data_IF_358212534678
#
_entry.id   IF_358212534678
#
_cell.length_a   1.000
_cell.length_b   1.000
_cell.length_c   1.000
_cell.angle_alpha   90.00
_cell.angle_beta   90.00
_cell.angle_gamma   90.00
#
_symmetry.space_group_name_H-M   'P 1'
#
loop_
_entity.id
_entity.type
_entity.pdbx_description
1 polymer ?
#
# COMPACT_ATOMS: atom_id res chain seq x y z
N UNK A 1 -8.91 18.92 -58.78
CA UNK A 1 -9.14 17.30 -58.10
C UNK A 1 -8.21 17.68 -56.87
N UNK A 2 -8.69 18.26 -55.92
CA UNK A 2 -8.54 18.64 -54.28
C UNK A 2 -8.19 17.52 -53.35
N UNK A 3 -7.10 16.98 -52.94
CA UNK A 3 -7.22 15.82 -52.09
C UNK A 3 -6.99 16.39 -50.61
N UNK A 4 -8.39 15.89 -49.84
CA UNK A 4 -8.41 16.39 -48.56
C UNK A 4 -7.47 15.13 -47.57
N UNK A 5 -6.62 16.08 -47.29
CA UNK A 5 -5.72 15.13 -46.08
C UNK A 5 -6.43 15.00 -44.48
N UNK A 6 -7.07 13.94 -44.58
CA UNK A 6 -8.04 13.35 -42.99
C UNK A 6 -6.64 13.34 -42.12
N UNK A 7 -6.43 14.26 -41.02
CA UNK A 7 -5.20 14.46 -40.17
C UNK A 7 -6.17 13.40 -38.78
N UNK A 8 -6.22 12.43 -38.51
CA UNK A 8 -6.66 11.06 -37.62
C UNK A 8 -5.76 11.90 -36.12
N UNK A 9 -6.43 12.33 -35.71
CA UNK A 9 -6.22 12.72 -34.35
C UNK A 9 -6.49 11.80 -33.51
N UNK A 10 -5.14 11.02 -32.94
CA UNK A 10 -5.54 9.93 -31.63
C UNK A 10 -5.51 10.13 -30.58
N UNK A 11 -6.83 10.35 -29.61
CA UNK A 11 -7.01 10.65 -28.57
C UNK A 11 -6.31 9.63 -27.91
N UNK A 12 -5.23 9.40 -26.91
CA UNK A 12 -4.64 8.77 -25.92
C UNK A 12 -5.46 9.07 -24.74
N UNK A 13 -6.31 8.60 -24.70
CA UNK A 13 -7.29 8.36 -23.71
C UNK A 13 -6.16 7.89 -22.10
N UNK A 14 -5.31 8.65 -21.35
CA UNK A 14 -4.91 8.01 -20.53
C UNK A 14 -6.03 7.40 -19.30
N UNK A 15 -6.31 6.57 -18.78
CA UNK A 15 -7.18 5.74 -18.12
C UNK A 15 -6.36 6.70 -16.83
N UNK A 16 -7.67 7.57 -16.31
CA UNK A 16 -7.54 8.18 -15.11
C UNK A 16 -8.09 7.05 -13.85
N UNK A 17 -7.22 6.41 -13.21
CA UNK A 17 -6.85 5.88 -11.72
C UNK A 17 -8.14 6.91 -11.46
N UNK A 18 -9.66 5.88 -10.93
CA UNK A 18 -10.60 6.72 -10.16
C UNK A 18 -10.42 5.99 -8.69
N UNK A 19 -10.99 7.35 -7.85
CA UNK A 19 -10.79 7.24 -6.61
C UNK A 19 -11.53 5.80 -6.00
N UNK A 20 -11.00 5.07 -5.41
CA UNK A 20 -12.17 3.94 -4.66
C UNK A 20 -13.17 4.48 -3.45
N UNK A 21 -14.26 3.81 -3.19
CA UNK A 21 -15.52 4.09 -2.35
C UNK A 21 -14.70 3.74 -0.94
N UNK A 22 -14.25 4.46 -0.21
CA UNK A 22 -13.71 4.57 1.13
C UNK A 22 -14.92 4.96 2.53
N UNK A 23 -14.86 4.57 3.63
CA UNK A 23 -15.56 5.16 4.42
C UNK A 23 -14.57 6.72 4.76
N UNK A 24 -15.56 7.96 4.92
CA UNK A 24 -14.98 9.20 4.97
C UNK A 24 -13.86 9.27 5.59
N UNK A 25 -13.30 8.72 7.03
CA UNK A 25 -12.29 8.62 7.64
C UNK A 25 -11.20 8.07 6.89
N UNK A 26 -11.23 7.51 6.06
CA UNK A 26 -10.26 6.62 5.10
C UNK A 26 -9.87 7.68 3.51
N UNK A 27 -10.61 8.92 3.80
CA UNK A 27 -10.78 9.42 2.12
C UNK A 27 -9.65 10.31 2.07
N UNK A 28 -8.52 10.63 1.27
CA UNK A 28 -7.63 11.30 0.76
C UNK A 28 -8.30 12.50 0.51
N UNK A 29 -7.15 13.62 1.10
CA UNK A 29 -7.78 15.01 0.58
C UNK A 29 -8.29 15.17 -0.86
N UNK A 30 -9.42 16.05 -1.02
CA UNK A 30 -10.06 16.34 -2.16
C UNK A 30 -9.37 16.88 -3.05
N UNK A 31 -8.49 17.49 -2.47
CA UNK A 31 -7.43 18.14 -4.11
C UNK A 31 -6.33 17.62 -4.35
N UNK A 32 -6.07 16.24 -3.78
CA UNK A 32 -5.07 15.49 -4.21
C UNK A 32 -5.54 14.60 -5.30
N UNK A 33 -5.12 13.82 -6.49
CA UNK A 33 -5.24 12.89 -7.23
C UNK A 33 -4.91 11.34 -7.40
N UNK A 34 -5.40 10.27 -7.46
CA UNK A 34 -4.40 9.05 -7.90
C UNK A 34 -3.91 9.13 -8.79
N UNK A 35 -2.14 9.33 -8.74
CA UNK A 35 -1.44 8.36 -9.35
C UNK A 35 -0.74 7.70 -9.63
N UNK A 36 -0.91 6.51 -8.71
CA UNK A 36 -0.66 5.47 -8.79
C UNK A 36 -1.39 4.60 -8.29
N UNK A 37 -2.06 3.44 -8.69
CA UNK A 37 -2.40 1.97 -7.87
C UNK A 37 -1.63 0.94 -8.03
N UNK A 38 -1.52 0.20 -6.85
CA UNK A 38 -0.64 -1.09 -7.12
C UNK A 38 -1.61 -1.67 -6.29
N UNK A 39 -1.40 -3.68 -6.95
CA UNK A 39 -1.77 -4.58 -6.24
C UNK A 39 -0.50 -5.39 -4.88
N UNK A 40 -0.99 -5.32 -3.77
CA UNK A 40 0.28 -6.15 -3.44
C UNK A 40 0.36 -7.63 -2.74
N UNK A 41 0.83 -8.29 -3.09
CA UNK A 41 0.93 -9.96 -3.00
C UNK A 41 2.02 -10.20 -1.65
N UNK A 42 1.94 -10.63 -0.71
CA UNK A 42 3.51 -10.91 0.18
C UNK A 42 2.72 -11.42 1.63
N UNK A 43 3.47 -11.00 2.65
CA UNK A 43 3.84 -11.63 3.85
C UNK A 43 3.38 -9.92 4.77
N UNK A 44 2.54 -10.18 5.96
CA UNK A 44 3.46 -9.38 7.67
C UNK A 44 4.22 -10.62 8.20
N UNK A 45 4.97 -10.00 8.75
CA UNK A 45 6.31 -10.69 9.47
C UNK A 45 5.65 -10.09 10.83
N UNK A 46 5.79 -10.92 11.68
CA UNK A 46 5.37 -11.00 13.16
C UNK A 46 6.42 -11.74 13.94
N UNK A 47 6.98 -10.97 15.04
CA UNK A 47 7.72 -11.29 15.72
C UNK A 47 7.30 -11.34 17.31
N UNK A 48 7.26 -12.96 17.47
CA UNK A 48 6.83 -13.03 19.04
C UNK A 48 7.96 -12.49 20.05
N UNK A 49 7.31 -11.34 20.89
CA UNK A 49 8.47 -10.42 21.90
C UNK A 49 7.31 -10.26 22.86
N UNK A 50 7.79 -9.44 24.00
CA UNK A 50 7.23 -9.09 25.14
C UNK A 50 6.97 -7.39 24.37
N UNK A 51 5.57 -6.97 24.79
CA UNK A 51 4.83 -6.16 24.70
C UNK A 51 5.68 -4.96 25.93
N UNK A 52 4.82 -3.73 25.87
CA UNK A 52 5.05 -2.90 26.86
C UNK A 52 4.26 -3.24 28.39
N UNK A 53 3.43 -4.37 28.30
CA UNK A 53 3.13 -5.07 29.57
C UNK A 53 3.59 -6.03 29.78
N UNK A 54 4.89 -6.30 29.06
CA UNK A 54 5.39 -7.38 29.85
C UNK A 54 5.06 -8.89 29.28
N UNK A 55 3.71 -8.86 28.61
CA UNK A 55 3.70 -10.00 27.71
C UNK A 55 3.98 -10.21 26.56
N UNK A 56 4.24 -11.94 26.41
CA UNK A 56 4.61 -11.99 25.32
C UNK A 56 2.81 -12.10 23.65
N UNK A 57 3.43 -11.71 22.76
CA UNK A 57 2.77 -11.16 21.53
C UNK A 57 3.34 -11.02 20.43
N UNK A 58 2.81 -12.27 19.49
CA UNK A 58 3.34 -11.96 18.03
C UNK A 58 2.80 -10.04 17.76
N UNK A 59 3.80 -9.58 17.50
CA UNK A 59 4.40 -8.25 17.12
C UNK A 59 4.49 -7.59 15.74
N UNK A 60 4.06 -7.03 15.27
CA UNK A 60 4.28 -6.88 13.50
C UNK A 60 5.84 -6.39 13.30
N UNK A 61 6.83 -7.03 12.77
CA UNK A 61 7.73 -6.17 12.75
C UNK A 61 8.05 -5.40 11.18
N UNK A 62 7.56 -6.16 9.95
CA UNK A 62 7.59 -5.45 8.87
C UNK A 62 6.65 -6.26 7.88
N UNK A 63 5.88 -5.23 6.70
CA UNK A 63 5.91 -6.35 5.52
C UNK A 63 6.38 -6.77 4.72
N UNK A 64 6.57 -7.58 3.72
CA UNK A 64 7.04 -7.87 2.49
C UNK A 64 6.66 -7.95 1.51
N UNK A 65 6.60 -7.43 0.64
CA UNK A 65 5.34 -7.60 -0.42
C UNK A 65 5.56 -6.76 -1.97
N UNK A 66 5.24 -7.56 -3.18
CA UNK A 66 5.63 -7.77 -4.61
C UNK A 66 4.68 -6.51 -5.07
N UNK A 67 4.62 -5.77 -5.56
CA UNK A 67 3.95 -4.15 -6.13
C UNK A 67 3.41 -4.82 -7.87
N UNK A 68 1.71 -4.80 -7.90
CA UNK A 68 1.68 -5.11 -9.13
C UNK A 68 0.59 -4.09 -10.08
N UNK A 69 0.96 -3.57 -11.07
CA UNK A 69 0.00 -2.85 -11.71
C UNK A 69 -1.44 -3.75 -12.11
N UNK A 70 -2.07 -2.74 -12.86
CA UNK A 70 -3.53 -3.53 -13.70
C UNK A 70 -3.36 -4.58 -14.27
N UNK A 71 -2.21 -4.77 -14.94
CA UNK A 71 -1.67 -5.99 -15.73
C UNK A 71 -1.49 -6.83 -15.16
N UNK A 72 -0.83 -6.87 -14.15
CA UNK A 72 -0.16 -7.55 -13.54
C UNK A 72 1.12 -7.83 -13.23
N UNK A 73 1.99 -6.46 -13.85
CA UNK A 73 3.28 -6.74 -13.97
C UNK A 73 3.83 -5.73 -13.04
N UNK A 74 5.10 -6.75 -11.97
CA UNK A 74 5.28 -5.91 -11.03
C UNK A 74 6.00 -5.04 -11.49
N UNK A 75 6.07 -3.81 -10.51
CA UNK A 75 5.88 -2.48 -10.50
C UNK A 75 6.99 -1.50 -9.20
N UNK A 76 7.02 -2.51 -8.15
CA UNK A 76 7.65 -2.23 -7.03
C UNK A 76 7.86 -3.23 -5.61
N UNK A 77 8.02 -3.11 -4.59
CA UNK A 77 8.01 -3.42 -3.32
C UNK A 77 7.32 -2.85 -2.25
N UNK A 78 6.80 -3.28 -1.18
CA UNK A 78 6.62 -2.97 0.19
C UNK A 78 7.31 -3.38 0.84
N UNK A 79 7.78 -2.93 2.07
CA UNK A 79 8.65 -3.15 3.21
C UNK A 79 8.77 -2.46 4.51
N UNK A 80 9.96 -2.18 5.09
CA UNK A 80 9.51 -2.05 6.64
C UNK A 80 9.64 -0.50 6.45
N UNK A 81 9.18 0.12 7.44
CA UNK A 81 8.96 1.51 7.59
C UNK A 81 7.78 2.17 7.63
N UNK A 82 6.57 1.74 7.49
CA UNK A 82 6.48 1.08 5.92
C UNK A 82 7.09 1.93 5.14
N UNK A 83 7.70 1.49 3.97
CA UNK A 83 8.62 1.63 2.59
C UNK A 83 7.60 1.14 1.39
N UNK A 84 7.18 1.53 0.14
CA UNK A 84 6.83 1.27 -0.96
C UNK A 84 8.45 2.11 -1.91
N UNK A 85 8.46 1.28 -2.53
CA UNK A 85 10.02 1.33 -3.13
C UNK A 85 9.10 0.88 -5.27
N UNK A 86 9.29 2.37 -5.82
CA UNK A 86 8.59 1.72 -7.44
C UNK A 86 10.09 1.41 -8.46
N UNK A 87 9.55 0.96 -9.25
CA UNK A 87 11.05 -0.08 -10.58
C UNK A 87 11.71 1.21 -11.17
N UNK A 88 10.83 2.64 -10.81
CA UNK A 88 11.72 3.57 -11.58
C UNK A 88 12.83 4.31 -10.43
N UNK A 89 12.78 3.95 -8.98
CA UNK A 89 13.75 4.12 -8.25
C UNK A 89 13.39 5.16 -7.23
N UNK A 90 12.31 5.71 -7.21
CA UNK A 90 11.75 6.27 -6.01
C UNK A 90 11.27 5.83 -5.28
N UNK A 91 10.61 6.32 -3.84
CA UNK A 91 10.38 5.64 -2.56
C UNK A 91 9.75 6.80 -1.85
N UNK A 92 9.20 6.40 -1.16
CA UNK A 92 7.32 6.74 -0.25
C UNK A 92 8.02 5.90 0.95
N UNK A 93 7.90 6.61 2.54
CA UNK A 93 7.78 6.13 3.42
C UNK A 93 6.36 7.07 4.28
N UNK A 94 5.87 5.78 4.57
CA UNK A 94 4.32 6.65 5.42
C UNK A 94 4.19 6.41 6.89
N UNK A 95 3.42 7.33 7.64
CA UNK A 95 2.68 7.29 8.80
C UNK A 95 1.34 7.14 8.96
N UNK A 96 0.52 6.50 9.32
CA UNK A 96 -0.33 6.07 9.80
C UNK A 96 -1.70 7.25 10.35
N UNK A 97 -2.40 7.78 9.50
CA UNK A 97 -3.20 8.79 9.87
C UNK A 97 -4.83 8.66 10.51
N UNK A 98 -4.93 7.34 9.53
CA UNK A 98 -6.57 7.03 10.45
C UNK A 98 -6.57 5.43 9.99
N UNK A 99 -7.22 4.72 10.28
CA UNK A 99 -7.30 2.81 10.44
C UNK A 99 -9.07 2.65 10.76
N UNK A 100 -9.26 1.52 9.78
CA UNK A 100 -10.59 0.80 9.90
C UNK A 100 -10.41 -0.62 10.02
N UNK A 101 -11.12 -1.20 10.56
CA UNK A 101 -11.15 -2.92 9.94
C UNK A 101 -11.70 -3.32 9.01
N UNK A 102 -11.12 -4.00 8.16
CA UNK A 102 -11.58 -4.34 7.45
C UNK A 102 -12.57 -4.87 6.99
N UNK A 103 -13.69 -4.67 5.85
CA UNK A 103 -14.95 -5.60 6.13
C UNK A 103 -14.81 -7.26 5.59
N UNK A 104 -13.55 -7.19 5.34
CA UNK A 104 -12.75 -8.97 5.54
C UNK A 104 -12.97 -9.04 7.07
N UNK A 105 -13.46 -9.95 8.28
CA UNK A 105 -13.18 -9.85 9.65
C UNK A 105 -11.59 -10.39 9.55
N UNK A 106 -11.10 -11.26 8.74
CA UNK A 106 -9.93 -12.18 8.68
C UNK A 106 -8.90 -11.48 8.00
N UNK A 107 -8.66 -10.37 7.34
CA UNK A 107 -8.16 -9.47 7.54
C UNK A 107 -7.47 -8.10 8.39
N UNK A 108 -5.83 -7.88 8.05
CA UNK A 108 -5.23 -6.63 8.88
C UNK A 108 -5.99 -4.91 7.92
N UNK A 109 -6.49 -4.53 9.16
CA UNK A 109 -7.26 -3.36 8.50
C UNK A 109 -6.85 -2.37 7.74
N UNK A 110 -7.91 -1.61 7.01
CA UNK A 110 -8.03 -0.66 6.23
C UNK A 110 -7.05 0.20 6.65
N UNK A 111 -6.08 1.27 6.05
CA UNK A 111 -5.80 2.44 6.30
C UNK A 111 -5.73 3.56 5.93
N UNK A 112 -5.19 4.80 6.11
CA UNK A 112 -4.80 5.93 5.69
C UNK A 112 -3.67 5.98 6.10
N UNK A 113 -2.74 6.81 5.63
CA UNK A 113 -1.60 6.92 5.81
C UNK A 113 -0.72 8.26 4.94
N UNK A 114 -0.07 9.36 5.67
CA UNK A 114 0.69 10.48 5.49
C UNK A 114 1.73 10.04 4.88
N UNK A 115 2.20 10.72 3.60
CA UNK A 115 3.61 10.70 3.35
C UNK A 115 4.88 10.71 4.82
N UNK A 116 5.88 10.48 4.99
CA UNK A 116 6.78 10.68 5.67
C UNK A 116 7.95 11.01 5.68
N UNK A 117 8.62 10.55 4.40
CA UNK A 117 9.52 10.76 3.42
C UNK A 117 9.95 10.05 2.16
N UNK A 118 10.94 10.64 1.95
CA UNK A 118 10.94 10.18 -0.23
C UNK A 118 11.93 9.91 0.01
N UNK A 119 12.76 9.42 -1.04
CA UNK A 119 14.22 9.10 -1.82
C UNK A 119 13.84 9.19 -3.22
N UNK A 120 14.62 8.75 -3.65
CA UNK A 120 15.25 8.53 -5.40
C UNK A 120 14.20 9.66 -6.10
N UNK A 121 14.01 9.60 -7.28
CA UNK A 121 12.83 10.57 -8.32
C UNK A 121 12.40 9.33 -9.24
N UNK A 122 11.13 10.29 -9.28
CA UNK A 122 9.51 9.04 -9.60
C UNK A 122 8.00 9.56 -9.62
N UNK A 123 7.57 8.41 -9.42
CA UNK A 123 6.31 8.54 -9.56
C UNK A 123 5.97 8.81 -8.31
N UNK A 124 6.93 8.03 -7.08
CA UNK A 124 6.17 8.01 -5.67
C UNK A 124 7.05 9.09 -5.28
N UNK A 125 7.89 10.53 -5.54
CA UNK A 125 8.14 11.20 -4.92
C UNK A 125 7.51 12.10 -4.92
N UNK A 126 6.55 12.25 -5.24
CA UNK A 126 5.48 13.67 -4.96
C UNK A 126 3.90 12.91 -4.13
N UNK A 127 4.31 11.48 -4.01
CA UNK A 127 3.14 11.75 -2.84
C UNK A 127 3.05 11.65 -1.66
N UNK A 128 1.65 12.55 -1.53
CA UNK A 128 1.40 13.14 -0.29
C UNK A 128 0.49 11.94 0.86
N UNK A 129 -0.13 10.97 0.03
CA UNK A 129 -1.56 10.45 1.20
C UNK A 129 -1.16 8.91 0.36
N UNK A 130 -1.41 7.85 0.92
CA UNK A 130 -1.57 6.55 0.82
C UNK A 130 -2.67 6.09 1.53
N UNK A 131 -3.65 4.95 0.48
CA UNK A 131 -4.17 4.31 1.39
C UNK A 131 -4.14 2.88 0.95
N UNK A 132 -4.44 2.10 1.61
CA UNK A 132 -4.57 0.56 2.20
C UNK A 132 -5.72 0.02 2.53
N UNK A 133 -6.20 -0.44 1.28
CA UNK A 133 -7.76 -0.98 1.09
C UNK A 133 -7.70 -2.33 0.74
N UNK A 134 -8.78 -2.50 0.73
CA UNK A 134 -9.09 -4.33 0.15
C UNK A 134 -8.12 -5.47 0.74
N UNK A 135 -8.13 -5.29 2.06
CA UNK A 135 -6.88 -6.04 2.58
C UNK A 135 -7.76 -7.42 2.22
N UNK A 136 -6.63 -8.65 2.27
CA UNK A 136 -6.98 -9.96 2.54
C UNK A 136 -5.61 -10.64 3.87
N UNK A 137 -6.16 -11.28 4.46
CA UNK A 137 -5.30 -11.87 5.57
C UNK A 137 -4.58 -11.24 5.83
N UNK A 138 -2.83 -11.69 6.51
CA UNK A 138 -2.39 -10.99 7.12
C UNK A 138 -1.98 -10.71 8.81
N UNK A 139 -2.97 -11.30 9.22
CA UNK A 139 -3.42 -11.24 10.71
C UNK A 139 -2.04 -11.97 11.15
N UNK A 140 -2.20 -11.42 12.62
CA UNK A 140 -0.47 -12.28 13.61
C UNK A 140 -1.34 -13.61 13.56
N UNK A 141 -0.51 -14.93 14.15
CA UNK A 141 -0.99 -15.88 14.47
C UNK A 141 -1.91 -16.04 16.29
N UNK A 142 -2.53 -16.88 16.23
CA UNK A 142 -3.74 -16.87 17.00
C UNK A 142 -2.97 -17.20 18.41
N UNK A 143 -1.90 -17.92 18.23
CA UNK A 143 -1.03 -19.07 19.19
C UNK A 143 -0.15 -19.09 19.11
N UNK A 144 1.05 -19.82 20.13
CA UNK A 144 2.56 -20.23 19.40
C UNK A 144 3.19 -19.13 20.20
N UNK A 145 3.12 -17.49 20.39
CA UNK A 145 4.25 -17.17 21.32
C UNK A 145 3.99 -17.25 23.09
N UNK A 146 5.23 -17.62 23.23
CA UNK A 146 5.64 -17.72 24.56
C UNK A 146 6.66 -18.02 24.54
N UNK A 147 7.53 -18.37 26.23
CA UNK A 147 8.94 -18.11 26.05
C UNK A 147 9.61 -18.71 25.53
N UNK A 148 9.35 -20.26 24.97
CA UNK A 148 10.01 -21.08 23.73
C UNK A 148 10.05 -20.74 22.66
N UNK A 149 9.15 -19.61 22.48
CA UNK A 149 9.17 -19.16 21.03
C UNK A 149 9.42 -17.29 21.14
N UNK A 150 10.17 -17.23 21.98
CA UNK A 150 10.50 -15.64 22.07
C UNK A 150 11.84 -15.78 20.90
N UNK A 151 11.60 -14.55 20.18
CA UNK A 151 12.63 -14.14 19.28
C UNK A 151 12.01 -14.56 17.76
N UNK A 152 11.28 -16.02 17.59
CA UNK A 152 10.57 -16.76 16.55
C UNK A 152 10.05 -15.73 15.68
N UNK A 153 10.19 -15.81 14.38
CA UNK A 153 9.20 -15.08 13.42
C UNK A 153 8.16 -15.57 12.71
N UNK A 154 7.24 -15.50 12.55
CA UNK A 154 5.91 -16.43 11.91
C UNK A 154 5.57 -14.66 10.38
N UNK A 155 4.99 -15.58 9.12
CA UNK A 155 4.91 -15.04 8.11
C UNK A 155 3.38 -15.39 7.86
N UNK A 156 2.66 -14.15 7.66
CA UNK A 156 1.20 -13.94 7.54
C UNK A 156 0.83 -13.44 6.07
N UNK A 157 0.42 -14.49 5.35
CA UNK A 157 0.48 -14.07 3.87
C UNK A 157 -0.67 -13.16 3.73
N UNK A 158 -0.69 -12.01 2.86
CA UNK A 158 -1.62 -10.96 2.53
C UNK A 158 -1.51 -10.61 1.10
N UNK A 159 -2.84 -9.85 0.92
CA UNK A 159 -2.86 -8.86 -0.34
C UNK A 159 -3.89 -7.66 0.11
N UNK A 160 -3.57 -6.84 -0.79
CA UNK A 160 -3.83 -5.04 -0.42
C UNK A 160 -4.04 -4.93 -1.59
N UNK A 161 -4.80 -3.26 -1.93
CA UNK A 161 -4.70 -2.69 -3.05
C UNK A 161 -4.32 -1.40 -2.06
N UNK A 162 -3.21 -0.55 -2.75
CA UNK A 162 -2.12 0.49 -2.39
C UNK A 162 -3.08 1.63 -3.66
N UNK A 163 -3.10 2.75 -3.08
CA UNK A 163 -3.54 3.56 -4.10
C UNK A 163 -2.97 5.12 -3.24
N UNK A 164 -2.14 5.86 -4.08
CA UNK A 164 -1.02 6.99 -4.08
C UNK A 164 -1.64 7.99 -4.94
N UNK A 165 -1.36 8.95 -3.96
CA UNK A 165 -2.29 10.28 -4.62
C UNK A 165 -0.89 11.53 -4.31
N UNK A 166 -1.09 12.40 -4.71
CA UNK A 166 -0.42 13.46 -4.71
C UNK A 166 -1.29 14.71 -5.39
N UNK A 167 -0.51 15.98 -4.34
CA UNK A 167 -1.43 17.45 -5.21
C UNK A 167 -2.59 17.44 -7.20
N UNK A 168 -3.53 17.30 -7.19
CA UNK A 168 -4.09 17.93 -8.37
C UNK A 168 -2.72 18.56 -8.92
N UNK A 169 -3.00 19.06 -10.36
CA UNK A 169 -2.30 20.18 -10.94
C UNK A 169 -3.36 21.39 -11.56
#
# INVERSE_FOLDING_TARGET
MKSMTALLILLVGGQQTTRPDVPEKLAAPAAEEVILRAHATGSQIYVCQAGNDQKLAWTLKAPEAELFDAGGKSVGRHYAGPTWKHNDGSEVTGKVAARQDSPDGDAIPWLLLSASGHSGSGILSRVTTIQRIHTKGGQPPAAGCDDAHRGDESKSAYSADYYFYAPAH
#
